data_IF_988540990511
#
_entry.id   IF_988540990511
#
_cell.length_a   1.000
_cell.length_b   1.000
_cell.length_c   1.000
_cell.angle_alpha   90.00
_cell.angle_beta   90.00
_cell.angle_gamma   90.00
#
_symmetry.space_group_name_H-M   'P 1'
#
loop_
_entity.id
_entity.type
_entity.pdbx_description
1 polymer ?
#
# COMPACT_ATOMS: atom_id res chain seq x y z
N UNK A 1 -44.44 -41.22 9.89
CA UNK A 1 -43.63 -40.80 8.71
C UNK A 1 -44.48 -39.31 8.78
N UNK A 2 -43.74 -38.04 8.92
CA UNK A 2 -43.92 -36.64 7.77
C UNK A 2 -42.59 -36.22 7.99
N UNK A 3 -42.85 -35.18 6.98
CA UNK A 3 -41.89 -34.97 5.90
C UNK A 3 -41.67 -33.24 6.36
N UNK A 4 -40.29 -32.44 6.16
CA UNK A 4 -40.29 -31.42 6.59
C UNK A 4 -38.99 -30.76 6.84
N UNK A 5 -38.14 -30.78 5.96
CA UNK A 5 -36.56 -30.10 5.90
C UNK A 5 -36.75 -28.18 5.70
N UNK A 6 -36.46 -27.72 6.95
CA UNK A 6 -35.98 -25.94 6.29
C UNK A 6 -36.25 -24.86 7.31
N UNK A 7 -35.18 -24.74 8.03
CA UNK A 7 -35.30 -23.29 8.47
C UNK A 7 -33.81 -23.01 8.89
N UNK A 8 -32.85 -22.40 7.88
CA UNK A 8 -32.07 -22.01 8.93
C UNK A 8 -32.50 -20.48 9.48
N UNK A 9 -32.02 -20.63 10.85
CA UNK A 9 -32.12 -19.35 11.31
C UNK A 9 -30.69 -19.34 11.90
N UNK A 10 -29.91 -18.15 11.85
CA UNK A 10 -28.88 -17.42 12.69
C UNK A 10 -28.94 -17.36 13.96
N UNK A 11 -28.28 -18.61 15.27
CA UNK A 11 -28.17 -18.06 16.63
C UNK A 11 -27.38 -16.72 16.94
N UNK A 12 -28.76 -16.21 17.55
CA UNK A 12 -28.40 -14.95 17.95
C UNK A 12 -27.62 -14.99 19.33
N UNK A 13 -26.03 -14.37 19.28
CA UNK A 13 -25.51 -14.52 20.26
C UNK A 13 -26.17 -13.40 21.36
N UNK A 14 -26.85 -14.14 22.58
CA UNK A 14 -26.90 -13.30 23.61
C UNK A 14 -25.90 -12.69 24.12
N UNK A 15 -26.67 -11.20 24.72
CA UNK A 15 -25.99 -10.22 25.27
C UNK A 15 -25.50 -10.75 26.91
N UNK A 16 -24.32 -10.76 27.29
CA UNK A 16 -23.39 -10.48 28.63
C UNK A 16 -22.91 -9.44 28.54
N UNK A 17 -23.86 -8.00 28.90
CA UNK A 17 -23.19 -7.04 29.91
C UNK A 17 -21.92 -7.34 30.05
N UNK A 18 -20.91 -6.31 29.67
CA UNK A 18 -19.64 -5.92 29.76
C UNK A 18 -19.18 -4.72 30.69
N UNK A 19 -18.57 -4.36 31.59
CA UNK A 19 -18.66 -3.66 32.15
C UNK A 19 -17.87 -2.16 31.26
N UNK A 20 -18.78 -0.72 31.73
CA UNK A 20 -17.87 0.36 31.17
C UNK A 20 -16.60 0.68 31.84
N UNK A 21 -15.80 1.63 31.20
CA UNK A 21 -14.51 1.98 31.30
C UNK A 21 -13.30 1.10 31.76
N UNK A 22 -13.13 1.11 30.53
CA UNK A 22 -11.24 1.25 30.55
C UNK A 22 -10.72 0.80 28.92
N UNK A 23 -11.40 1.03 28.16
CA UNK A 23 -10.32 1.48 26.66
C UNK A 23 -10.07 2.86 26.90
N UNK A 24 -9.03 2.71 27.42
CA UNK A 24 -8.26 3.90 27.45
C UNK A 24 -7.39 4.13 25.75
N UNK A 25 -8.62 5.26 25.53
CA UNK A 25 -8.45 5.54 23.93
C UNK A 25 -7.30 6.18 23.73
N UNK A 26 -6.08 5.73 23.16
CA UNK A 26 -5.35 5.97 22.30
C UNK A 26 -5.83 6.19 20.87
N UNK A 27 -7.01 6.77 20.35
CA UNK A 27 -7.66 7.17 19.38
C UNK A 27 -5.79 7.82 18.85
N UNK A 28 -5.26 7.14 18.31
CA UNK A 28 -3.92 7.53 17.09
C UNK A 28 -4.23 8.50 16.61
N UNK A 29 -3.87 10.03 16.40
CA UNK A 29 -4.49 11.19 15.72
C UNK A 29 -4.40 11.07 14.42
N UNK A 30 -4.90 10.26 13.68
CA UNK A 30 -4.90 10.33 12.28
C UNK A 30 -4.53 11.36 11.64
N UNK A 31 -3.44 11.47 11.32
CA UNK A 31 -3.07 12.77 9.93
C UNK A 31 -3.38 12.01 8.89
N UNK A 32 -3.78 12.74 7.77
CA UNK A 32 -4.07 12.40 6.66
C UNK A 32 -2.36 12.44 6.19
N UNK A 33 -2.17 11.35 5.59
CA UNK A 33 -0.67 11.64 4.57
C UNK A 33 -1.23 12.39 3.48
N UNK A 34 -0.72 13.70 3.58
CA UNK A 34 -0.04 14.61 2.71
C UNK A 34 1.11 14.96 1.75
N UNK A 35 1.20 13.81 0.73
CA UNK A 35 2.07 14.00 -0.37
C UNK A 35 2.06 14.68 -1.17
N UNK A 36 3.34 15.46 -0.67
CA UNK A 36 3.70 16.97 -1.50
C UNK A 36 4.89 16.70 -2.63
N UNK A 37 5.16 15.74 -3.12
CA UNK A 37 6.16 15.43 -4.29
C UNK A 37 7.46 14.97 -3.31
N UNK A 38 6.87 14.31 -2.32
CA UNK A 38 8.02 14.11 -1.52
C UNK A 38 8.79 12.21 -1.18
N UNK A 39 7.27 11.63 -1.91
CA UNK A 39 8.01 10.26 -1.75
C UNK A 39 9.23 9.32 -2.00
N UNK A 40 9.47 9.63 -3.33
CA UNK A 40 11.17 8.93 -4.02
C UNK A 40 12.00 9.25 -3.15
N UNK A 41 11.94 10.65 -1.74
CA UNK A 41 12.67 10.36 -0.81
C UNK A 41 12.84 9.45 0.24
N UNK A 42 11.83 8.61 0.49
CA UNK A 42 11.30 7.72 1.30
C UNK A 42 11.92 6.30 0.85
N UNK A 43 12.12 6.04 -0.18
CA UNK A 43 12.16 4.81 -1.51
C UNK A 43 13.53 4.16 -0.60
N UNK A 44 13.51 2.77 -0.72
CA UNK A 44 14.37 2.05 -0.34
C UNK A 44 15.48 2.17 -1.82
N UNK A 45 17.48 1.73 -1.19
CA UNK A 45 18.15 2.50 -2.08
C UNK A 45 18.85 1.37 -2.89
N UNK A 46 18.11 2.00 -4.30
CA UNK A 46 18.95 0.96 -5.66
C UNK A 46 20.00 0.48 -5.75
N UNK A 47 20.06 -1.30 -6.78
CA UNK A 47 19.30 -1.84 -7.13
C UNK A 47 18.02 -2.20 -5.56
N UNK A 48 17.15 -2.70 -6.16
CA UNK A 48 15.67 -2.85 -5.38
C UNK A 48 15.68 -4.39 -5.27
N UNK A 49 17.19 -5.04 -5.08
CA UNK A 49 17.28 -6.72 -5.44
C UNK A 49 17.55 -7.59 -3.97
N UNK A 50 16.81 -8.69 -3.72
CA UNK A 50 15.47 -9.08 -4.26
C UNK A 50 13.98 -8.52 -4.22
N UNK A 51 13.30 -7.66 -4.95
CA UNK A 51 12.43 -7.09 -5.34
C UNK A 51 11.12 -7.12 -4.77
N UNK A 52 10.28 -6.70 -3.72
CA UNK A 52 8.73 -7.06 -3.65
C UNK A 52 8.08 -6.24 -4.34
N UNK A 53 6.61 -6.85 -4.70
CA UNK A 53 5.65 -5.93 -4.74
C UNK A 53 5.85 -4.56 -4.29
N UNK A 54 5.79 -4.39 -3.17
CA UNK A 54 5.24 -2.80 -1.98
C UNK A 54 6.16 -2.45 -2.76
N UNK A 55 7.25 -2.62 -2.38
CA UNK A 55 8.70 -1.68 -3.05
C UNK A 55 8.60 -1.36 -4.83
N UNK A 56 8.16 -2.03 -5.49
CA UNK A 56 7.93 -1.70 -6.43
C UNK A 56 6.66 -0.47 -6.65
N UNK A 57 6.02 -0.88 -6.60
CA UNK A 57 4.44 -0.30 -5.69
C UNK A 57 4.44 1.11 -5.48
N UNK A 58 5.81 1.35 -4.69
CA UNK A 58 6.31 2.67 -4.41
C UNK A 58 6.85 3.49 -5.00
N UNK A 59 7.85 2.61 -5.91
CA UNK A 59 8.67 3.47 -6.93
C UNK A 59 8.14 4.08 -7.73
N UNK A 60 6.86 3.28 -8.29
CA UNK A 60 5.97 3.53 -9.75
C UNK A 60 4.88 4.87 -8.80
N UNK A 61 4.74 5.01 -7.99
CA UNK A 61 3.90 6.49 -7.06
C UNK A 61 5.12 6.82 -6.64
N UNK A 62 6.13 6.91 -6.50
CA UNK A 62 7.21 8.47 -6.60
C UNK A 62 7.15 9.16 -7.65
N UNK A 63 7.17 8.28 -8.89
CA UNK A 63 7.36 8.91 -10.37
C UNK A 63 6.17 8.95 -10.82
N UNK A 64 4.96 8.75 -10.56
CA UNK A 64 3.76 9.44 -10.95
C UNK A 64 3.45 10.91 -10.03
N UNK A 65 3.75 10.63 -8.83
CA UNK A 65 3.81 12.04 -8.06
C UNK A 65 4.53 13.00 -8.89
N UNK A 66 6.13 12.74 -8.70
CA UNK A 66 7.26 13.53 -9.52
C UNK A 66 6.19 14.23 -11.03
N UNK A 67 5.84 13.52 -11.57
CA UNK A 67 5.24 13.78 -13.16
C UNK A 67 3.87 14.60 -12.58
N UNK A 68 2.81 14.65 -11.95
CA UNK A 68 2.08 14.72 -11.46
C UNK A 68 2.18 16.44 -10.55
N UNK A 69 3.48 16.58 -10.02
CA UNK A 69 3.88 18.00 -9.77
C UNK A 69 4.97 18.93 -11.12
N UNK A 70 5.19 18.14 -11.90
CA UNK A 70 5.67 18.98 -12.76
C UNK A 70 7.20 18.70 -12.68
N UNK A 71 8.09 18.09 -12.12
CA UNK A 71 9.00 17.66 -11.29
C UNK A 71 9.61 16.38 -12.60
N UNK A 72 9.80 16.60 -13.76
CA UNK A 72 9.85 15.70 -14.63
C UNK A 72 11.40 15.38 -14.92
N UNK A 73 12.11 16.35 -14.32
CA UNK A 73 13.77 15.78 -14.48
C UNK A 73 13.84 14.60 -13.38
N UNK A 74 13.04 14.68 -11.55
CA UNK A 74 13.54 13.91 -11.30
C UNK A 74 12.81 12.66 -11.53
N UNK A 75 11.26 12.79 -12.17
CA UNK A 75 11.27 11.50 -12.37
C UNK A 75 11.89 10.62 -13.84
N UNK A 76 12.52 11.42 -14.62
CA UNK A 76 12.95 10.66 -15.23
C UNK A 76 14.40 9.83 -14.63
N UNK A 77 15.01 10.80 -14.16
CA UNK A 77 16.48 10.35 -13.00
C UNK A 77 16.03 9.12 -12.32
N UNK A 78 14.72 8.95 -11.46
CA UNK A 78 13.98 8.08 -11.00
C UNK A 78 14.10 6.42 -11.54
N UNK A 79 13.09 7.14 -12.74
CA UNK A 79 12.77 5.90 -14.16
C UNK A 79 14.06 5.46 -14.34
N UNK A 80 15.13 5.94 -14.34
CA UNK A 80 16.29 5.50 -14.83
C UNK A 80 17.16 4.47 -14.34
N UNK A 81 17.05 5.01 -12.84
CA UNK A 81 17.57 4.30 -11.75
C UNK A 81 16.35 2.66 -11.39
N UNK A 82 15.53 3.03 -11.39
CA UNK A 82 14.46 1.67 -11.78
C UNK A 82 14.76 1.24 -12.85
N UNK A 83 15.10 1.00 -13.90
CA UNK A 83 15.19 0.07 -15.04
C UNK A 83 17.12 -0.18 -14.96
N UNK A 84 17.63 0.47 -14.52
CA UNK A 84 19.55 0.04 -14.44
C UNK A 84 19.17 -1.81 -13.88
N UNK A 85 18.28 -1.91 -12.96
CA UNK A 85 18.20 -3.38 -11.97
C UNK A 85 19.08 -4.42 -13.07
N UNK A 86 20.01 -4.93 -12.40
CA UNK A 86 20.68 -6.36 -13.42
C UNK A 86 19.44 -7.72 -13.28
N UNK A 87 18.61 -7.63 -12.80
CA UNK A 87 17.56 -8.78 -13.27
C UNK A 87 16.21 -8.45 -14.28
N UNK A 88 16.20 -6.91 -14.78
CA UNK A 88 15.31 -6.69 -15.65
C UNK A 88 15.59 -7.30 -16.98
N UNK A 89 14.84 -7.30 -17.81
CA UNK A 89 14.69 -8.13 -19.74
C UNK A 89 15.80 -6.73 -19.94
N UNK A 90 16.73 -7.04 -20.61
CA UNK A 90 17.01 -6.48 -21.79
C UNK A 90 16.53 -5.47 -22.72
N UNK A 91 15.22 -5.72 -23.25
CA UNK A 91 14.65 -4.86 -23.94
C UNK A 91 14.06 -3.98 -22.81
N UNK A 92 13.92 -3.64 -22.15
CA UNK A 92 13.32 -2.44 -20.87
C UNK A 92 14.93 -1.93 -20.44
N UNK A 93 15.43 -1.97 -21.10
CA UNK A 93 16.78 -0.94 -20.60
C UNK A 93 17.09 0.33 -21.53
N UNK A 94 16.22 -0.34 -23.06
CA UNK A 94 16.64 0.57 -24.13
C UNK A 94 16.08 2.27 -24.40
N UNK A 95 16.05 3.15 -23.29
CA UNK A 95 15.73 4.33 -23.69
C UNK A 95 16.82 5.19 -24.31
#
# INVERSE_FOLDING_TARGET
MSIGKKATRWVMREEAEMPQDESGTVKHEWRARIECGEIYKTLPPFPLNPRSKPETQQVLYAIEELYFYRRFQEAVELTGKALEQEDLMEDFRGW
#
